data_IF_995034707851
#
_entry.id   IF_995034707851
#
_cell.length_a   1.000
_cell.length_b   1.000
_cell.length_c   1.000
_cell.angle_alpha   90.00
_cell.angle_beta   90.00
_cell.angle_gamma   90.00
#
_symmetry.space_group_name_H-M   'P 1'
#
loop_
_entity.id
_entity.type
_entity.pdbx_description
1 polymer ?
#
# COMPACT_ATOMS: atom_id res chain seq x y z
N UNK A 1 -45.27 -6.91 8.81
CA UNK A 1 -44.93 -6.22 8.12
C UNK A 1 -44.32 -4.59 8.39
N UNK A 2 -44.59 -3.78 9.63
CA UNK A 2 -43.62 -2.71 9.63
C UNK A 2 -42.46 -3.09 10.48
N UNK A 3 -42.02 -4.79 11.11
CA UNK A 3 -40.82 -4.89 11.69
C UNK A 3 -39.85 -5.00 10.80
N UNK A 4 -40.19 -5.90 9.53
CA UNK A 4 -39.65 -6.84 8.10
C UNK A 4 -38.95 -5.08 7.69
N UNK A 5 -39.82 -4.62 7.46
CA UNK A 5 -39.64 -3.13 6.99
C UNK A 5 -37.77 -2.61 7.71
N UNK A 6 -38.28 -2.44 9.47
CA UNK A 6 -37.49 -2.05 10.09
C UNK A 6 -36.31 -2.95 10.15
N UNK A 7 -36.37 -4.04 10.19
CA UNK A 7 -35.37 -5.27 9.91
C UNK A 7 -34.43 -4.60 8.62
N UNK A 8 -35.01 -4.62 7.66
CA UNK A 8 -34.81 -4.58 6.18
C UNK A 8 -33.85 -3.45 5.80
N UNK A 9 -34.04 -2.32 6.61
CA UNK A 9 -33.14 -0.64 6.79
C UNK A 9 -32.15 -1.47 7.74
N UNK A 10 -31.81 -2.11 8.53
CA UNK A 10 -31.23 -2.13 9.66
C UNK A 10 -29.94 -2.98 8.82
N UNK A 11 -30.76 -4.31 8.02
CA UNK A 11 -29.55 -4.99 6.96
C UNK A 11 -28.85 -4.47 6.36
N UNK A 12 -29.69 -3.63 5.55
CA UNK A 12 -29.00 -2.35 4.48
C UNK A 12 -27.67 -1.14 5.48
N UNK A 13 -28.35 -0.65 6.44
CA UNK A 13 -27.28 0.08 7.24
C UNK A 13 -26.16 -0.89 7.75
N UNK A 14 -26.04 -2.05 7.85
CA UNK A 14 -24.76 -2.71 8.75
C UNK A 14 -24.17 -3.35 7.60
N UNK A 15 -24.96 -3.28 5.97
CA UNK A 15 -24.46 -3.74 4.83
C UNK A 15 -23.24 -2.37 4.37
N UNK A 16 -24.06 -1.40 4.80
CA UNK A 16 -23.45 0.16 4.24
C UNK A 16 -21.99 0.26 4.93
N UNK A 17 -21.96 -0.16 6.38
CA UNK A 17 -20.87 0.36 7.48
C UNK A 17 -19.80 -0.95 6.82
N UNK A 18 -20.11 -2.16 6.35
CA UNK A 18 -19.29 -2.99 6.48
C UNK A 18 -18.25 -2.79 5.05
N UNK A 19 -19.06 -2.35 3.51
CA UNK A 19 -19.02 -1.62 2.69
C UNK A 19 -18.09 -0.04 2.90
N UNK A 20 -18.28 0.25 3.55
CA UNK A 20 -17.18 1.27 3.90
C UNK A 20 -16.08 0.97 4.58
N UNK A 21 -16.14 0.06 5.93
CA UNK A 21 -14.83 -0.36 6.40
C UNK A 21 -13.65 -1.05 5.02
N UNK A 22 -14.92 -2.60 4.20
CA UNK A 22 -13.96 -2.70 3.36
C UNK A 22 -13.39 -2.20 2.24
N UNK A 23 -13.94 -0.81 2.18
CA UNK A 23 -13.37 0.08 1.20
C UNK A 23 -12.08 1.01 1.33
N UNK A 24 -12.19 1.19 2.91
CA UNK A 24 -11.46 1.75 3.93
C UNK A 24 -9.66 0.84 3.88
N UNK A 25 -10.39 -0.18 4.51
CA UNK A 25 -8.97 -1.26 4.62
C UNK A 25 -8.44 -1.60 2.85
N UNK A 26 -9.01 -1.45 2.12
CA UNK A 26 -8.72 -1.62 0.63
C UNK A 26 -7.58 -0.24 0.58
N UNK A 27 -8.17 1.11 1.35
CA UNK A 27 -7.11 1.98 0.89
C UNK A 27 -6.34 2.07 1.47
N UNK A 28 -6.25 1.87 2.87
CA UNK A 28 -5.19 2.07 4.38
C UNK A 28 -4.37 0.77 3.68
N UNK A 29 -4.46 -0.41 3.08
CA UNK A 29 -4.09 -1.26 2.77
C UNK A 29 -2.84 -1.17 1.64
N UNK A 30 -3.64 -0.25 0.83
CA UNK A 30 -2.85 0.09 -0.31
C UNK A 30 -1.50 1.31 -0.31
N UNK A 31 -2.21 1.74 0.40
CA UNK A 31 -1.14 3.50 1.55
C UNK A 31 0.23 2.33 2.10
N UNK A 32 -0.47 1.05 2.34
CA UNK A 32 0.92 0.43 3.75
C UNK A 32 1.65 -0.18 2.20
N UNK A 33 1.23 -0.47 1.49
CA UNK A 33 2.39 -1.36 0.72
C UNK A 33 2.91 -0.36 -0.39
N UNK A 34 2.67 0.92 -0.45
CA UNK A 34 3.48 2.01 -1.06
C UNK A 34 4.49 2.36 -0.33
N UNK A 35 4.14 2.30 1.04
CA UNK A 35 5.35 2.75 2.20
C UNK A 35 6.09 2.06 2.67
N UNK A 36 5.46 0.87 2.57
CA UNK A 36 6.51 -0.43 3.12
C UNK A 36 8.24 -0.69 2.15
N UNK A 37 7.86 -0.34 0.74
CA UNK A 37 9.08 -0.62 -0.72
C UNK A 37 10.21 0.70 0.31
N UNK A 38 10.06 1.64 0.43
CA UNK A 38 10.81 2.44 0.51
C UNK A 38 11.16 2.66 1.85
N UNK A 39 10.78 2.09 3.10
CA UNK A 39 10.83 2.00 4.32
C UNK A 39 11.98 1.11 4.61
N UNK A 40 11.78 -0.34 3.87
CA UNK A 40 12.56 -1.46 3.70
C UNK A 40 14.03 -1.13 3.69
N UNK A 41 14.28 -0.08 2.29
CA UNK A 41 15.41 -0.01 1.63
C UNK A 41 16.04 1.13 2.50
N UNK A 42 15.38 2.30 3.23
CA UNK A 42 16.11 2.95 4.03
C UNK A 42 16.18 2.39 5.43
N UNK A 43 15.53 0.81 5.68
CA UNK A 43 15.98 -0.21 6.97
C UNK A 43 17.49 -0.57 6.51
N UNK A 44 17.38 -1.52 5.64
CA UNK A 44 18.59 -1.45 4.85
C UNK A 44 19.64 -1.02 4.69
N UNK A 45 19.28 0.48 4.53
CA UNK A 45 20.70 1.25 4.14
C UNK A 45 20.98 1.85 5.79
N UNK A 46 19.88 2.27 6.66
CA UNK A 46 20.11 2.31 8.14
C UNK A 46 20.73 1.61 9.12
N UNK A 47 21.18 0.25 8.55
CA UNK A 47 21.69 -0.90 9.32
C UNK A 47 23.00 -0.91 8.38
N UNK A 48 24.26 -0.58 9.72
CA UNK A 48 25.19 -0.38 9.11
C UNK A 48 25.97 -1.79 8.37
N UNK A 49 25.29 -2.27 7.43
CA UNK A 49 25.91 -3.17 6.72
C UNK A 49 26.64 -2.53 5.27
N UNK A 50 27.90 -3.52 5.13
CA UNK A 50 28.55 -2.87 4.56
C UNK A 50 27.95 -3.37 2.91
N UNK A 51 27.35 -2.33 2.37
CA UNK A 51 27.05 -2.23 0.56
C UNK A 51 27.98 -2.54 -0.14
N UNK A 52 27.85 -2.81 -1.22
CA UNK A 52 29.09 -2.88 -2.38
C UNK A 52 28.54 -1.72 -2.98
N UNK A 53 28.44 -0.85 -2.52
CA UNK A 53 28.63 0.28 -3.43
C UNK A 53 28.34 1.69 -2.70
N UNK A 54 29.34 1.59 -1.28
CA UNK A 54 28.97 2.12 -0.01
C UNK A 54 30.48 3.29 -0.02
N UNK A 55 30.91 3.55 -1.38
CA UNK A 55 32.28 4.63 -1.88
C UNK A 55 31.88 5.66 -2.60
N UNK A 56 30.37 5.82 -3.55
CA UNK A 56 30.64 6.47 -4.21
C UNK A 56 28.97 7.64 -3.13
N UNK A 57 29.70 9.14 -3.84
CA UNK A 57 28.68 9.94 -2.76
C UNK A 57 26.88 10.12 -3.73
N UNK A 58 27.45 9.32 -4.71
CA UNK A 58 25.81 9.53 -5.42
C UNK A 58 24.83 7.98 -5.21
N UNK A 59 25.75 7.07 -4.02
CA UNK A 59 25.39 5.83 -3.77
C UNK A 59 23.79 5.76 -3.28
N UNK A 60 23.31 6.79 -2.72
CA UNK A 60 21.75 7.09 -1.82
C UNK A 60 20.84 7.79 -3.03
N UNK A 61 21.71 8.27 -4.09
CA UNK A 61 20.59 8.79 -5.26
C UNK A 61 20.20 7.70 -6.48
N UNK A 62 21.40 6.77 -6.36
CA UNK A 62 21.16 5.84 -7.32
C UNK A 62 20.09 4.78 -6.88
N UNK A 63 20.21 4.32 -5.31
CA UNK A 63 19.38 3.55 -4.55
C UNK A 63 18.51 4.09 -4.89
N UNK A 64 17.73 5.38 -4.59
CA UNK A 64 16.78 5.87 -4.16
C UNK A 64 15.96 5.88 -5.87
N UNK A 65 16.58 6.12 -6.63
CA UNK A 65 15.93 6.34 -8.01
C UNK A 65 15.45 4.55 -8.32
N UNK A 66 16.73 3.82 -8.22
CA UNK A 66 16.14 2.31 -8.40
C UNK A 66 14.77 1.72 -7.50
N UNK A 67 15.18 2.70 -6.25
CA UNK A 67 13.29 1.71 -5.55
C UNK A 67 12.32 2.84 -6.04
N UNK A 68 12.34 3.95 -6.55
CA UNK A 68 11.59 5.07 -6.94
C UNK A 68 10.66 4.14 -8.51
N UNK A 69 11.67 3.93 -9.00
CA UNK A 69 11.52 3.24 -10.67
C UNK A 69 10.61 1.76 -10.01
N UNK A 70 11.61 0.79 -9.21
CA UNK A 70 10.55 -0.52 -8.69
C UNK A 70 9.21 0.14 -8.20
N UNK A 71 9.27 0.59 -7.54
CA UNK A 71 7.72 1.23 -6.96
C UNK A 71 7.06 1.21 -7.79
N UNK A 72 7.23 2.34 -8.78
CA UNK A 72 6.91 3.10 -9.51
C UNK A 72 6.15 1.75 -10.61
N UNK A 73 6.96 0.96 -11.17
CA UNK A 73 6.95 -0.26 -12.05
C UNK A 73 6.21 -1.69 -11.17
N UNK A 74 6.18 -1.60 -10.31
CA UNK A 74 5.14 -2.45 -9.60
C UNK A 74 3.88 -2.11 -9.13
N UNK A 75 3.78 -0.87 -8.88
CA UNK A 75 2.51 0.09 -8.65
C UNK A 75 1.77 0.07 -10.21
N UNK A 76 2.78 0.07 -11.59
CA UNK A 76 1.80 0.63 -12.92
C UNK A 76 1.73 -1.04 -13.29
N UNK A 77 2.64 -1.93 -12.91
CA UNK A 77 2.31 -3.20 -13.25
C UNK A 77 1.17 -3.93 -12.23
N UNK A 78 0.94 -3.80 -10.91
CA UNK A 78 -0.41 -4.11 -10.69
C UNK A 78 -1.35 -3.18 -10.92
N UNK A 79 -1.56 -1.99 -10.95
CA UNK A 79 -2.84 -1.48 -12.08
C UNK A 79 -3.02 -2.10 -13.52
N UNK A 80 -2.31 -3.12 -13.90
CA UNK A 80 -2.56 -3.38 -15.72
C UNK A 80 -2.94 -4.85 -15.23
N UNK A 81 -2.37 -5.33 -13.74
CA UNK A 81 -2.92 -6.58 -13.89
C UNK A 81 -4.33 -6.80 -12.66
N UNK A 82 -5.58 -5.72 -12.94
CA UNK A 82 -7.17 -5.88 -12.52
C UNK A 82 -6.73 -6.75 -11.21
N UNK A 83 -6.25 -6.06 -10.25
CA UNK A 83 -6.81 -6.72 -9.05
C UNK A 83 -7.53 -4.76 -8.62
N UNK A 84 -8.75 -5.04 -9.42
CA UNK A 84 -9.73 -4.14 -8.35
C UNK A 84 -10.88 -4.82 -9.39
#
# INVERSE_FOLDING_TARGET
MYQQIIDAIMNVSDSLFSNKLNITMKRLSAITLVLSIPTLITSFYGMNIDLPFQGHPYSLVIVFTISTVLTIATVAYLYKKDFF
#
